data_IF_616584735646
#
_entry.id   IF_616584735646
#
_cell.length_a   1.000
_cell.length_b   1.000
_cell.length_c   1.000
_cell.angle_alpha   90.00
_cell.angle_beta   90.00
_cell.angle_gamma   90.00
#
_symmetry.space_group_name_H-M   'P 1'
#
loop_
_entity.id
_entity.type
_entity.pdbx_description
1 polymer ?
#
# COMPACT_ATOMS: atom_id res chain seq x y z
N UNK A 1 -8.52 6.07 -5.77
CA UNK A 1 -8.45 6.55 -4.26
C UNK A 1 -9.15 8.07 -4.50
N UNK A 2 -10.57 8.12 -3.92
CA UNK A 2 -11.12 9.22 -4.19
C UNK A 2 -11.72 9.52 -2.23
N UNK A 3 -11.54 10.46 -1.80
CA UNK A 3 -12.04 11.23 -0.50
C UNK A 3 -12.60 12.43 -0.30
N UNK A 4 -13.69 12.75 0.69
CA UNK A 4 -13.76 13.97 1.00
C UNK A 4 -12.63 14.48 2.35
N UNK A 5 -12.19 13.21 3.16
CA UNK A 5 -11.76 14.02 4.01
C UNK A 5 -10.55 14.96 3.58
N UNK A 6 -10.00 16.19 4.64
CA UNK A 6 -9.67 17.25 3.73
C UNK A 6 -8.15 17.20 4.73
N UNK A 7 -7.82 16.34 5.41
CA UNK A 7 -6.40 15.48 5.22
C UNK A 7 -5.45 15.20 4.18
N UNK A 8 -6.50 14.95 3.02
CA UNK A 8 -5.62 14.31 1.84
C UNK A 8 -5.50 15.79 0.84
N UNK A 9 -4.49 16.11 0.32
CA UNK A 9 -4.58 16.96 -0.54
C UNK A 9 -5.60 17.35 -1.78
N UNK A 10 -5.64 16.35 -2.05
CA UNK A 10 -6.36 15.99 -3.48
C UNK A 10 -7.60 14.98 -3.20
N UNK A 11 -8.90 15.09 -3.79
CA UNK A 11 -9.99 14.46 -3.57
C UNK A 11 -9.98 13.25 -4.48
N UNK A 12 -9.77 13.14 -5.65
CA UNK A 12 -9.16 12.21 -6.45
C UNK A 12 -7.95 11.92 -6.75
N UNK A 13 -7.18 10.57 -6.64
CA UNK A 13 -5.97 10.32 -7.25
C UNK A 13 -5.91 8.98 -7.49
N UNK A 14 -5.15 8.93 -8.69
CA UNK A 14 -5.08 7.49 -9.61
C UNK A 14 -3.12 7.22 -9.52
N UNK A 15 -2.71 6.39 -9.11
CA UNK A 15 -1.73 5.64 -8.91
C UNK A 15 -1.11 4.66 -9.31
N UNK A 16 0.13 4.00 -9.90
CA UNK A 16 0.43 2.47 -10.29
C UNK A 16 1.04 2.03 -9.00
N UNK A 17 1.11 1.17 -8.03
CA UNK A 17 1.72 0.52 -6.84
C UNK A 17 2.10 -1.03 -7.30
N UNK A 18 3.18 -1.20 -7.19
CA UNK A 18 3.39 -2.61 -7.18
C UNK A 18 3.55 -3.51 -5.66
N UNK A 19 3.87 -4.74 -5.54
CA UNK A 19 3.65 -5.55 -4.52
C UNK A 19 4.62 -4.82 -3.22
N UNK A 20 5.48 -4.96 -3.70
CA UNK A 20 6.97 -4.26 -2.85
C UNK A 20 6.59 -3.26 -2.38
N UNK A 21 6.05 -1.99 -2.82
CA UNK A 21 5.17 -0.62 -2.59
C UNK A 21 4.39 -1.03 -1.64
N UNK A 22 3.70 -1.92 -1.37
CA UNK A 22 2.95 -2.15 -0.68
C UNK A 22 3.49 -2.75 0.70
N UNK A 23 4.62 -3.66 0.67
CA UNK A 23 5.37 -3.99 1.63
C UNK A 23 6.21 -2.99 2.13
N UNK A 24 6.59 -1.97 1.59
CA UNK A 24 6.92 -0.77 1.68
C UNK A 24 6.28 -0.07 2.93
N UNK A 25 5.11 0.50 2.53
CA UNK A 25 4.18 1.07 3.06
C UNK A 25 3.72 0.68 4.50
N UNK A 26 3.78 -1.12 4.57
CA UNK A 26 3.26 -1.59 5.50
C UNK A 26 4.56 -1.48 6.38
N UNK A 27 6.04 -1.46 6.21
CA UNK A 27 7.02 -1.72 7.15
C UNK A 27 7.35 0.08 7.40
N UNK A 28 6.87 1.15 7.07
CA UNK A 28 6.56 2.52 7.45
C UNK A 28 6.02 2.52 8.88
N UNK A 29 4.39 2.28 8.57
CA UNK A 29 3.46 2.07 9.09
C UNK A 29 4.05 1.39 10.64
N UNK A 30 4.79 0.09 10.58
CA UNK A 30 5.00 -0.43 11.53
C UNK A 30 6.12 -0.22 12.76
N UNK A 31 6.76 0.86 11.91
CA UNK A 31 8.14 1.01 12.71
C UNK A 31 7.68 2.64 13.24
N UNK A 32 7.23 3.64 12.67
CA UNK A 32 6.47 5.00 13.09
C UNK A 32 5.13 4.86 13.78
N UNK A 33 4.63 4.15 13.54
CA UNK A 33 3.14 4.36 13.70
C UNK A 33 2.64 3.35 14.56
N UNK A 34 2.06 3.61 16.33
CA UNK A 34 1.04 2.68 16.85
C UNK A 34 0.31 1.91 16.49
N UNK A 35 0.27 1.52 15.07
CA UNK A 35 -1.19 0.76 14.29
C UNK A 35 -0.43 -1.09 14.15
N UNK A 36 -1.63 -1.18 14.44
CA UNK A 36 -2.00 -2.70 14.02
C UNK A 36 -2.18 -2.66 12.66
N UNK A 37 -0.63 -2.83 11.42
CA UNK A 37 -1.07 -3.01 10.42
C UNK A 37 -1.69 -4.37 9.95
N UNK A 38 -2.48 -4.35 8.84
CA UNK A 38 -3.10 -5.85 8.78
C UNK A 38 -2.36 -6.41 7.71
N UNK A 39 -2.24 -7.49 7.83
CA UNK A 39 -1.42 -8.67 6.96
C UNK A 39 -1.42 -8.50 5.01
N UNK A 40 -0.27 -8.37 4.43
CA UNK A 40 -0.38 -8.47 3.33
C UNK A 40 -0.83 -9.49 3.00
N UNK A 41 -1.59 -9.81 1.19
CA UNK A 41 -1.35 -10.89 0.93
C UNK A 41 0.12 -11.56 0.28
N UNK A 42 -0.13 -13.07 0.77
CA UNK A 42 1.54 -13.55 0.92
C UNK A 42 2.13 -13.62 -0.26
N UNK A 43 3.60 -13.06 -0.55
CA UNK A 43 4.50 -12.79 -1.58
C UNK A 43 3.94 -13.95 -2.23
N UNK A 44 4.14 -15.14 -2.10
CA UNK A 44 3.77 -16.75 -2.46
C UNK A 44 5.09 -16.81 -3.49
N UNK A 45 6.11 -17.23 -2.52
CA UNK A 45 7.87 -17.34 -2.89
C UNK A 45 7.22 -18.57 -4.21
N UNK A 46 7.02 -20.03 -3.84
CA UNK A 46 6.45 -21.03 -4.59
C UNK A 46 6.30 -20.49 -5.87
N UNK A 47 5.42 -19.77 -5.98
CA UNK A 47 5.01 -19.43 -7.44
C UNK A 47 5.61 -18.86 -8.27
N UNK A 48 7.26 -18.09 -7.68
CA UNK A 48 8.07 -17.45 -8.45
C UNK A 48 9.38 -18.21 -9.12
N UNK A 49 9.14 -20.04 -8.46
CA UNK A 49 10.12 -21.00 -9.00
C UNK A 49 9.75 -21.32 -10.72
N UNK A 50 11.00 -21.52 -10.95
CA UNK A 50 11.13 -21.99 -12.45
C UNK A 50 10.52 -23.69 -12.15
N UNK A 51 10.32 -23.78 -13.78
CA UNK A 51 10.03 -25.27 -14.45
C UNK A 51 8.24 -25.67 -13.52
N UNK A 52 7.16 -24.91 -13.32
CA UNK A 52 6.12 -24.65 -13.24
C UNK A 52 5.08 -24.91 -14.08
N UNK A 53 4.22 -26.47 -13.76
CA UNK A 53 3.05 -26.42 -14.84
C UNK A 53 2.24 -25.27 -14.88
N UNK A 54 2.15 -24.44 -14.21
CA UNK A 54 1.10 -23.54 -14.29
C UNK A 54 2.47 -22.23 -14.81
N UNK A 55 1.48 -21.06 -14.68
CA UNK A 55 1.82 -19.59 -15.61
C UNK A 55 2.43 -18.35 -13.99
N UNK A 56 2.42 -19.76 -12.63
CA UNK A 56 2.99 -18.79 -11.73
C UNK A 56 2.59 -17.40 -10.75
N UNK A 57 3.39 -16.44 -11.14
CA UNK A 57 2.60 -15.39 -10.66
C UNK A 57 2.27 -14.23 -11.92
N UNK A 58 2.08 -15.36 -12.76
CA UNK A 58 1.26 -14.87 -13.66
C UNK A 58 -0.04 -14.88 -14.19
N UNK A 59 -0.25 -16.20 -13.31
CA UNK A 59 -1.91 -16.96 -12.78
C UNK A 59 -3.13 -15.41 -13.33
N UNK A 60 -3.95 -15.72 -13.85
CA UNK A 60 -5.37 -14.75 -13.62
C UNK A 60 -5.41 -14.36 -12.44
N UNK A 61 -6.01 -15.40 -12.12
CA UNK A 61 -6.89 -15.67 -10.50
C UNK A 61 -5.94 -15.31 -9.36
N UNK A 62 -4.41 -15.86 -9.44
CA UNK A 62 -3.45 -15.41 -8.83
C UNK A 62 -3.54 -13.85 -8.63
N UNK A 63 -3.16 -13.10 -9.56
CA UNK A 63 -3.08 -11.53 -9.65
C UNK A 63 -4.37 -10.99 -8.89
N UNK A 64 -5.35 -11.54 -9.35
CA UNK A 64 -7.05 -11.25 -9.19
C UNK A 64 -7.04 -11.47 -7.56
N UNK A 65 -6.84 -12.02 -6.86
CA UNK A 65 -6.66 -12.57 -5.12
C UNK A 65 -6.09 -11.55 -5.07
N UNK A 66 -4.75 -11.51 -5.29
CA UNK A 66 -3.82 -10.23 -4.82
C UNK A 66 -3.76 -9.19 -4.97
N UNK A 67 -4.88 -8.59 -6.05
CA UNK A 67 -5.03 -7.26 -6.11
C UNK A 67 -6.61 -6.84 -5.02
N UNK A 68 -7.46 -7.84 -5.00
CA UNK A 68 -8.57 -8.19 -3.68
C UNK A 68 -7.93 -7.73 -2.44
N UNK A 69 -6.87 -8.52 -2.27
CA UNK A 69 -6.32 -8.54 -0.83
C UNK A 69 -5.58 -7.10 -0.92
N UNK A 70 -4.40 -6.69 -1.72
CA UNK A 70 -4.34 -4.96 -1.70
C UNK A 70 -5.26 -4.64 -1.66
N UNK A 71 -6.54 -4.37 -2.07
CA UNK A 71 -7.41 -3.57 -2.11
C UNK A 71 -8.04 -3.56 -0.82
N UNK A 72 -8.15 -4.72 -0.10
CA UNK A 72 -8.45 -4.84 1.49
C UNK A 72 -7.75 -4.10 2.46
N UNK A 73 -6.57 -4.69 2.31
CA UNK A 73 -5.83 -3.57 3.09
C UNK A 73 -5.16 -1.95 2.91
N UNK A 74 -5.54 -1.43 1.75
CA UNK A 74 -5.27 -0.33 1.33
C UNK A 74 -6.74 0.65 1.82
N UNK A 75 -7.29 -0.07 2.11
CA UNK A 75 -8.85 0.47 2.34
C UNK A 75 -8.86 0.53 3.63
N UNK A 76 -8.34 -0.32 4.87
CA UNK A 76 -7.89 -0.28 5.92
C UNK A 76 -7.85 0.74 6.88
N UNK A 77 -6.44 0.83 5.53
CA UNK A 77 -5.26 1.79 6.22
C UNK A 77 -5.64 3.31 5.98
N UNK A 78 -6.28 3.01 5.08
CA UNK A 78 -6.75 4.20 4.75
C UNK A 78 -7.85 5.29 5.07
N UNK A 79 -8.69 4.25 5.68
CA UNK A 79 -9.69 4.30 7.09
C UNK A 79 -9.16 4.89 8.43
N UNK A 80 -7.91 4.41 8.83
CA UNK A 80 -7.50 4.27 9.82
C UNK A 80 -7.14 5.66 10.55
N UNK A 81 -7.50 6.87 11.44
CA UNK A 81 -7.53 7.92 11.57
C UNK A 81 -5.48 8.47 11.85
N UNK A 82 -4.82 7.79 12.85
CA UNK A 82 -3.61 7.49 13.00
C UNK A 82 -2.18 7.24 11.89
N UNK A 83 -3.23 6.42 10.66
CA UNK A 83 -2.00 6.03 9.35
C UNK A 83 -2.74 7.60 8.75
N UNK A 84 -3.87 7.83 8.28
CA UNK A 84 -3.52 9.60 7.54
C UNK A 84 -3.18 10.45 8.33
N UNK A 85 -2.48 10.32 9.58
CA UNK A 85 -2.06 11.31 9.72
C UNK A 85 -0.44 11.27 9.43
N UNK A 86 0.31 10.00 8.92
CA UNK A 86 1.35 9.67 8.45
C UNK A 86 1.33 10.09 7.05
N UNK A 87 2.74 10.70 6.79
CA UNK A 87 2.99 11.16 5.23
C UNK A 87 3.42 9.82 4.26
N UNK A 88 3.94 9.09 4.88
CA UNK A 88 3.96 7.97 4.14
C UNK A 88 2.76 7.77 3.20
N UNK A 89 1.77 7.75 4.07
CA UNK A 89 0.37 7.11 3.47
C UNK A 89 0.14 8.44 2.02
N UNK A 90 0.04 9.80 2.42
CA UNK A 90 -0.35 10.24 1.46
C UNK A 90 0.70 10.33 0.37
N UNK A 91 1.84 9.78 0.56
CA UNK A 91 3.08 9.76 -0.69
C UNK A 91 2.55 8.65 -1.42
N UNK A 92 1.84 7.53 -0.92
CA UNK A 92 1.75 5.92 -1.26
C UNK A 92 0.59 6.30 -2.39
N UNK A 93 -0.64 6.98 -2.10
CA UNK A 93 -2.02 7.30 -2.41
C UNK A 93 -1.57 8.56 -3.54
N UNK A 94 -1.14 9.23 -3.29
CA UNK A 94 -1.50 10.65 -3.84
C UNK A 94 -0.33 10.70 -5.01
N UNK A 95 1.45 10.61 -4.42
CA UNK A 95 2.47 10.75 -5.41
C UNK A 95 2.79 9.86 -6.60
N UNK A 96 2.67 10.22 -7.80
CA UNK A 96 3.10 9.27 -8.93
C UNK A 96 4.73 8.20 -8.59
N UNK A 97 5.58 8.85 -7.88
CA UNK A 97 6.97 7.83 -7.43
C UNK A 97 6.49 7.60 -5.46
N UNK A 98 7.14 6.86 -5.12
CA UNK A 98 7.76 6.55 -3.49
C UNK A 98 8.93 7.05 -3.83
N UNK A 99 9.03 8.18 -2.99
CA UNK A 99 10.70 8.60 -2.39
C UNK A 99 11.17 8.00 -1.57
N UNK A 100 11.82 7.10 -1.22
CA UNK A 100 12.63 6.14 -0.24
C UNK A 100 13.31 6.54 0.37
N UNK A 101 14.04 7.47 -0.08
CA UNK A 101 14.72 8.53 1.24
C UNK A 101 13.77 9.65 1.71
N UNK A 102 12.50 9.63 1.55
CA UNK A 102 11.98 10.93 2.08
C UNK A 102 12.18 10.98 3.86
N UNK A 103 12.12 12.57 4.16
CA UNK A 103 12.09 12.04 5.77
C UNK A 103 10.76 11.68 6.34
N UNK A 104 10.59 11.04 7.50
CA UNK A 104 9.19 10.08 7.74
C UNK A 104 9.01 11.29 9.14
N UNK A 105 7.76 10.84 9.08
CA UNK A 105 6.83 12.53 9.93
C UNK A 105 5.41 12.31 9.46
N UNK A 106 5.27 13.48 9.95
CA UNK A 106 3.07 13.28 9.92
C UNK A 106 3.33 14.35 9.23
N UNK A 107 1.72 14.35 8.54
CA UNK A 107 0.91 15.62 7.63
C UNK A 107 0.86 16.48 8.95
N UNK A 108 1.74 18.12 8.11
CA UNK A 108 1.04 18.73 8.94
C UNK A 108 0.63 20.02 8.19
N UNK A 109 -0.74 19.70 8.98
CA UNK A 109 -1.79 20.70 8.38
C UNK A 109 -1.57 22.07 8.15
N UNK A 110 -0.89 22.57 7.23
CA UNK A 110 -0.84 23.78 6.82
C UNK A 110 -2.82 24.78 6.61
#
# INVERSE_FOLDING_TARGET
FQTNLPVFKVKESSVRRRYSDFEWLRNELERDSKIVVPPLPGKAWKRQLPFRGDDGIFEEDFIEDRRKGLEVFINKIAGHPLAQNERCLHMFLQESQIDKNYVPGKIRNT
#
